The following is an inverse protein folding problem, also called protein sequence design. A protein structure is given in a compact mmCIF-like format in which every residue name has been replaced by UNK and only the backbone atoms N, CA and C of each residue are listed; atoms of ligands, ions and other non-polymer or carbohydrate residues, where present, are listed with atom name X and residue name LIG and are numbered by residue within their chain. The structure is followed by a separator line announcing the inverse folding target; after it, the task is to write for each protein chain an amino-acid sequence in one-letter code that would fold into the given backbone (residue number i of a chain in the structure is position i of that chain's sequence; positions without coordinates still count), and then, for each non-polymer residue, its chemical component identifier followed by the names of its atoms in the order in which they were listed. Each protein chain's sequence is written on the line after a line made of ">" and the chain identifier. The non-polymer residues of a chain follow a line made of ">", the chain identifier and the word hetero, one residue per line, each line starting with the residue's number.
data_IF_160345616793
#
_entry.id   IF_160345616793
#
_cell.length_a   1.000
_cell.length_b   1.000
_cell.length_c   1.000
_cell.angle_alpha   90.00
_cell.angle_beta   90.00
_cell.angle_gamma   90.00
#
_symmetry.space_group_name_H-M   'P 1'
#
loop_
_entity.id
_entity.type
_entity.pdbx_description
1 polymer ?
#
# COMPACT_ATOMS: atom_id res chain seq x y z
N UNK A 1 -20.17 24.46 10.81
CA UNK A 1 -19.62 23.71 9.89
C UNK A 1 -18.04 24.17 10.15
N UNK A 2 -17.38 25.33 10.87
CA UNK A 2 -16.50 25.45 11.08
C UNK A 2 -16.07 24.69 12.54
N UNK A 3 -16.51 24.75 13.68
CA UNK A 3 -16.40 24.20 14.77
C UNK A 3 -16.37 22.20 14.44
N UNK A 4 -17.21 21.68 13.72
CA UNK A 4 -16.76 20.34 13.66
C UNK A 4 -15.72 19.74 12.72
N UNK A 5 -14.73 20.93 11.90
CA UNK A 5 -13.53 20.45 11.65
C UNK A 5 -12.22 20.59 12.61
N UNK A 6 -12.74 22.13 13.62
CA UNK A 6 -11.94 21.45 14.91
C UNK A 6 -11.64 20.64 15.39
N UNK A 7 -13.20 20.02 15.73
CA UNK A 7 -12.92 18.39 16.64
C UNK A 7 -12.43 17.46 15.90
N UNK A 8 -12.35 17.38 14.82
CA UNK A 8 -11.92 16.77 14.04
C UNK A 8 -10.20 16.72 13.95
N UNK A 9 -9.55 18.17 13.97
CA UNK A 9 -8.20 18.45 13.81
C UNK A 9 -7.54 17.78 15.21
N UNK A 10 -9.10 18.20 16.19
CA UNK A 10 -8.04 17.58 17.90
C UNK A 10 -8.15 16.41 18.08
N UNK A 11 -9.10 15.60 17.43
CA UNK A 11 -9.28 14.42 17.46
C UNK A 11 -8.01 13.63 16.82
N UNK A 12 -7.71 14.50 15.71
CA UNK A 12 -6.27 14.09 14.88
C UNK A 12 -5.08 14.41 15.77
N UNK A 13 -5.28 15.89 16.06
CA UNK A 13 -4.12 15.72 17.04
C UNK A 13 -3.97 14.88 18.57
N UNK A 14 -5.03 14.33 18.78
CA UNK A 14 -4.87 13.64 19.90
C UNK A 14 -4.53 12.57 19.52
N UNK A 15 -4.51 11.17 18.17
CA UNK A 15 -4.07 9.96 18.41
C UNK A 15 -2.61 10.60 17.49
N UNK A 16 -2.27 11.69 17.65
CA UNK A 16 -0.89 11.92 16.97
C UNK A 16 0.07 12.04 18.62
N UNK A 17 -0.93 12.70 19.41
CA UNK A 17 -0.50 12.64 21.00
C UNK A 17 -0.41 11.40 21.57
N UNK A 18 -0.91 9.98 21.47
CA UNK A 18 -1.06 8.97 22.11
C UNK A 18 0.34 7.94 21.65
N UNK A 19 1.16 8.43 21.98
CA UNK A 19 2.70 7.84 22.53
C UNK A 19 2.24 7.40 23.85
N UNK A 20 2.19 6.10 24.06
CA UNK A 20 2.07 5.74 25.04
C UNK A 20 0.88 4.57 25.30
N UNK A 21 1.39 3.49 25.55
CA UNK A 21 2.21 1.70 26.03
C UNK A 21 2.02 0.98 25.59
N UNK A 22 2.98 -0.14 24.68
CA UNK A 22 2.72 -1.16 24.25
C UNK A 22 4.01 -1.65 24.26
N UNK A 23 4.57 -1.66 25.41
CA UNK A 23 5.75 -2.76 26.23
C UNK A 23 5.43 -2.47 27.45
N UNK A 24 4.80 -3.97 28.04
CA UNK A 24 5.09 -3.84 29.64
C UNK A 24 5.17 -5.40 29.69
N UNK A 25 6.49 -6.00 29.98
CA UNK A 25 7.50 -6.89 30.19
C UNK A 25 8.19 -7.21 28.67
N UNK A 26 9.54 -7.23 28.44
CA UNK A 26 10.33 -8.02 29.53
C UNK A 26 11.46 -7.53 29.41
N UNK A 27 12.79 -8.18 29.92
CA UNK A 27 13.55 -8.19 30.48
C UNK A 27 14.93 -7.34 29.94
N UNK A 28 15.72 -6.32 30.65
CA UNK A 28 16.66 -5.96 30.35
C UNK A 28 17.83 -6.60 29.55
N UNK A 29 18.15 -6.61 28.27
CA UNK A 29 19.70 -6.48 27.51
C UNK A 29 19.42 -5.02 26.52
N UNK A 30 20.47 -4.22 27.16
CA UNK A 30 19.91 -3.12 26.91
C UNK A 30 21.44 -2.95 25.65
N UNK A 31 21.20 -3.32 24.67
CA UNK A 31 21.60 -3.56 23.34
C UNK A 31 21.25 -1.97 22.75
N UNK A 32 21.91 -1.06 23.08
CA UNK A 32 21.95 0.41 22.52
C UNK A 32 21.56 0.45 21.08
N UNK A 33 19.98 1.02 21.31
CA UNK A 33 18.87 0.55 20.21
C UNK A 33 18.60 2.05 19.51
N UNK A 34 20.24 2.86 19.45
CA UNK A 34 19.76 4.18 18.58
C UNK A 34 19.51 3.47 17.45
N UNK A 35 18.02 3.48 16.95
CA UNK A 35 17.55 2.74 15.26
C UNK A 35 16.64 3.38 15.29
N UNK A 36 15.91 4.10 15.90
CA UNK A 36 14.08 4.07 16.29
C UNK A 36 13.56 5.05 14.84
N UNK A 37 14.91 5.76 13.92
CA UNK A 37 14.05 5.74 12.24
C UNK A 37 15.08 6.45 11.48
N UNK A 38 16.20 5.62 11.06
CA UNK A 38 17.40 6.07 10.47
C UNK A 38 16.78 6.87 9.44
N UNK A 39 17.12 7.68 9.17
CA UNK A 39 16.65 8.66 7.55
C UNK A 39 16.68 7.95 6.46
N UNK A 40 17.90 7.02 6.41
CA UNK A 40 18.65 6.21 5.49
C UNK A 40 16.99 5.33 4.73
N UNK A 41 16.33 4.52 6.02
CA UNK A 41 15.14 3.70 5.56
C UNK A 41 14.21 4.54 5.22
N UNK A 42 13.84 5.84 5.89
CA UNK A 42 12.73 6.76 5.03
C UNK A 42 12.79 7.15 3.47
N UNK A 43 13.74 7.12 3.10
CA UNK A 43 14.26 7.51 1.50
C UNK A 43 13.58 7.22 1.13
N UNK A 44 12.93 5.32 0.81
CA UNK A 44 12.65 4.80 -0.32
C UNK A 44 10.96 5.22 -0.06
N UNK A 45 10.19 4.73 0.95
CA UNK A 45 8.95 5.23 1.04
C UNK A 45 8.63 6.50 0.69
N UNK A 46 9.50 7.43 1.33
CA UNK A 46 9.16 9.00 0.87
C UNK A 46 9.32 9.18 -0.15
N UNK A 47 10.66 8.96 -0.95
CA UNK A 47 10.56 9.12 -2.59
C UNK A 47 8.88 8.36 -3.39
N UNK A 48 9.13 7.15 -2.79
CA UNK A 48 7.40 6.90 -3.52
C UNK A 48 6.19 7.22 -3.52
N UNK A 49 5.69 7.58 -2.10
CA UNK A 49 4.89 8.88 -1.34
C UNK A 49 4.88 9.77 -2.43
N UNK A 50 5.81 10.45 -2.02
CA UNK A 50 6.04 11.64 -3.12
C UNK A 50 6.26 11.88 -4.93
N UNK A 51 6.73 10.81 -5.43
CA UNK A 51 6.27 10.38 -6.83
C UNK A 51 4.67 10.51 -6.75
N UNK A 52 4.30 9.60 -6.13
CA UNK A 52 2.60 9.23 -6.08
C UNK A 52 1.90 10.05 -6.44
N UNK A 53 2.07 11.27 -5.28
CA UNK A 53 1.56 12.77 -5.07
C UNK A 53 1.77 13.47 -6.48
N UNK A 54 3.23 13.24 -7.49
CA UNK A 54 3.84 14.33 -8.61
C UNK A 54 2.81 13.74 -9.86
N UNK A 55 2.89 12.46 -10.05
CA UNK A 55 2.01 11.78 -11.13
C UNK A 55 0.58 12.06 -10.99
N UNK A 56 -0.14 12.48 -10.21
CA UNK A 56 -1.53 12.93 -10.18
C UNK A 56 -1.68 14.35 -10.89
N UNK A 57 -0.61 15.38 -10.74
CA UNK A 57 -0.56 16.40 -11.28
C UNK A 57 -1.43 16.48 -12.89
N UNK A 58 -1.94 17.51 -13.51
CA UNK A 58 -2.70 17.12 -14.70
C UNK A 58 -1.56 16.62 -15.71
N UNK A 59 -0.59 17.59 -15.38
CA UNK A 59 0.50 17.41 -16.52
C UNK A 59 0.93 15.84 -16.94
N UNK A 60 1.23 15.39 -15.80
CA UNK A 60 1.98 14.00 -15.10
C UNK A 60 1.31 12.92 -15.68
N UNK A 61 -0.36 13.47 -15.13
CA UNK A 61 -1.82 12.39 -15.56
C UNK A 61 -2.16 12.04 -16.91
N UNK A 62 -1.57 13.21 -17.58
CA UNK A 62 -1.91 12.66 -18.96
C UNK A 62 -0.66 12.01 -19.71
N UNK A 63 0.58 12.48 -19.77
CA UNK A 63 1.67 11.52 -20.34
C UNK A 63 1.61 10.14 -19.72
N UNK A 64 0.87 9.98 -18.49
CA UNK A 64 0.71 8.47 -17.73
C UNK A 64 -0.46 7.87 -18.29
N UNK A 65 -1.65 8.65 -19.03
CA UNK A 65 -2.22 7.81 -19.96
C UNK A 65 -1.97 7.55 -21.21
N UNK A 66 -0.69 8.54 -21.80
CA UNK A 66 -0.92 8.49 -23.27
C UNK A 66 0.26 7.38 -23.17
N UNK A 67 1.11 7.05 -22.50
CA UNK A 67 2.00 6.08 -22.06
C UNK A 67 1.39 4.87 -22.09
N UNK A 68 -0.04 4.35 -20.88
CA UNK A 68 -0.70 3.93 -20.71
C UNK A 68 -1.07 2.79 -22.24
N UNK A 69 -1.89 4.14 -22.49
CA UNK A 69 -2.43 3.40 -24.22
C UNK A 69 -1.40 3.20 -25.26
N UNK A 70 -0.63 3.41 -25.53
CA UNK A 70 0.82 2.72 -26.31
C UNK A 70 1.28 1.55 -25.66
N UNK A 71 1.32 1.31 -24.51
CA UNK A 71 2.04 0.35 -24.19
C UNK A 71 0.84 -1.21 -23.91
N UNK A 72 -0.09 -1.00 -23.55
CA UNK A 72 -1.50 -1.69 -23.08
C UNK A 72 -2.47 -1.45 -23.93
N UNK A 73 -2.65 -0.65 -24.73
CA UNK A 73 -4.40 0.03 -25.28
C UNK A 73 -5.10 0.39 -24.63
N UNK A 74 -6.09 1.12 -25.61
CA UNK A 74 -6.72 2.11 -24.55
C UNK A 74 -7.94 1.55 -23.76
N UNK A 75 -8.40 0.10 -24.45
CA UNK A 75 -9.43 -1.00 -23.77
C UNK A 75 -8.96 -2.33 -23.14
N UNK A 76 -7.65 -1.80 -22.44
CA UNK A 76 -7.00 -3.01 -21.73
C UNK A 76 -7.28 -2.84 -20.09
N UNK A 77 -8.03 -4.77 -19.81
CA UNK A 77 -8.75 -4.90 -19.02
C UNK A 77 -8.57 -6.56 -18.10
N UNK A 78 -7.65 -6.10 -17.41
CA UNK A 78 -7.79 -7.64 -16.60
C UNK A 78 -8.33 -8.03 -15.15
N UNK A 79 -8.49 -9.02 -14.81
CA UNK A 79 -8.92 -9.24 -13.36
C UNK A 79 -7.58 -9.64 -12.64
N UNK A 80 -6.39 -9.54 -13.25
CA UNK A 80 -5.29 -10.87 -12.84
C UNK A 80 -4.52 -9.66 -11.77
N UNK A 81 -5.13 -8.55 -11.25
CA UNK A 81 -4.49 -7.73 -10.33
C UNK A 81 -4.98 -7.98 -8.90
N UNK A 82 -6.27 -8.45 -9.22
CA UNK A 82 -7.35 -8.59 -8.39
C UNK A 82 -6.78 -10.25 -7.46
N UNK A 83 -6.21 -10.84 -7.56
CA UNK A 83 -5.08 -12.23 -7.17
C UNK A 83 -3.86 -12.12 -6.98
N UNK A 84 -2.99 -11.42 -8.16
CA UNK A 84 -1.67 -10.99 -7.88
C UNK A 84 -1.37 -10.13 -6.51
N UNK A 85 -2.16 -9.56 -6.05
CA UNK A 85 -1.81 -8.50 -4.68
C UNK A 85 -2.11 -9.75 -3.52
N UNK A 86 -2.29 -10.77 -3.83
CA UNK A 86 -2.07 -11.41 -2.45
C UNK A 86 -0.63 -13.00 -2.18
N UNK A 87 -0.50 -13.08 -3.77
CA UNK A 87 0.58 -13.61 -3.97
C UNK A 87 1.81 -13.46 -2.79
N UNK A 88 2.11 -12.22 -2.05
CA UNK A 88 2.80 -11.89 -1.28
C UNK A 88 2.71 -12.62 0.43
N UNK A 89 1.31 -12.81 0.27
CA UNK A 89 0.90 -13.49 1.62
C UNK A 89 0.78 -15.04 1.27
N UNK A 90 0.38 -15.68 0.22
CA UNK A 90 0.91 -16.66 -0.39
C UNK A 90 2.43 -17.39 0.41
N UNK A 91 3.34 -16.13 -0.63
CA UNK A 91 4.77 -16.46 -0.38
C UNK A 91 5.58 -16.63 0.79
N UNK A 92 4.72 -15.45 1.94
CA UNK A 92 4.83 -15.57 3.13
C UNK A 92 4.86 -16.28 3.89
N UNK A 93 3.44 -16.97 4.06
CA UNK A 93 2.92 -18.25 4.56
C UNK A 93 3.83 -19.73 4.13
N UNK A 94 4.19 -20.08 3.11
CA UNK A 94 4.81 -21.00 1.92
C UNK A 94 6.28 -21.21 1.95
N UNK A 95 7.02 -19.87 2.25
CA UNK A 95 8.23 -20.37 2.25
C UNK A 95 8.80 -20.95 3.45
N UNK A 96 8.28 -20.72 4.70
CA UNK A 96 8.55 -21.59 5.69
C UNK A 96 8.41 -23.18 5.40
N UNK A 97 7.50 -24.02 4.72
CA UNK A 97 6.56 -25.07 3.92
C UNK A 97 8.12 -25.41 3.75
N UNK A 98 8.60 -24.87 2.70
CA UNK A 98 9.37 -24.81 1.41
C UNK A 98 11.07 -25.12 2.03
N UNK A 99 10.91 -24.77 3.32
CA UNK A 99 12.37 -24.95 3.83
C UNK A 99 13.38 -23.66 3.83
N UNK A 100 12.39 -22.36 3.15
CA UNK A 100 13.02 -21.33 3.80
C UNK A 100 13.51 -20.79 5.67
N UNK A 101 14.15 -20.35 6.37
CA UNK A 101 14.13 -20.29 7.22
C UNK A 101 13.33 -19.03 7.39
N UNK A 102 12.06 -18.95 8.37
CA UNK A 102 11.62 -17.66 8.86
C UNK A 102 11.76 -17.14 10.26
N UNK A 103 11.68 -15.53 10.12
CA UNK A 103 12.71 -15.25 11.46
C UNK A 103 11.47 -15.42 12.27
N UNK A 104 10.25 -15.89 12.16
CA UNK A 104 9.10 -16.14 13.02
C UNK A 104 8.55 -17.52 12.97
N UNK A 105 7.60 -17.79 14.16
CA UNK A 105 6.40 -18.56 13.70
C UNK A 105 5.39 -18.45 13.20
N UNK A 106 4.76 -19.36 12.09
CA UNK A 106 3.35 -19.41 11.55
C UNK A 106 2.48 -18.52 12.59
N UNK A 107 2.50 -18.53 14.02
CA UNK A 107 1.47 -18.06 14.46
C UNK A 107 2.02 -16.52 14.63
N UNK A 108 3.03 -16.25 14.90
CA UNK A 108 3.29 -14.72 14.96
C UNK A 108 3.44 -14.11 13.67
N UNK A 109 3.91 -14.69 12.23
CA UNK A 109 3.61 -14.37 11.25
C UNK A 109 2.51 -14.00 10.72
N UNK A 110 1.41 -14.88 10.78
CA UNK A 110 -0.07 -14.15 10.40
C UNK A 110 -0.32 -13.24 11.51
N UNK A 111 0.23 -13.30 13.15
CA UNK A 111 -0.08 -12.05 13.88
C UNK A 111 0.04 -10.78 13.12
N UNK A 112 1.47 -11.03 12.75
CA UNK A 112 1.97 -9.56 12.05
C UNK A 112 1.21 -9.57 10.76
N UNK A 113 0.72 -10.36 10.12
CA UNK A 113 0.07 -9.86 8.57
C UNK A 113 -1.29 -9.19 9.21
N UNK A 114 -2.09 -10.06 9.71
CA UNK A 114 -3.23 -9.07 10.21
C UNK A 114 -2.80 -7.86 10.52
N UNK A 115 -2.75 -7.58 12.27
CA UNK A 115 -2.09 -6.29 12.01
C UNK A 115 -1.55 -5.13 11.52
N UNK A 116 -0.84 -5.47 10.67
CA UNK A 116 -0.08 -4.80 9.73
C UNK A 116 -1.18 -4.23 8.30
N UNK A 117 -1.46 -5.52 7.86
CA UNK A 117 -2.74 -4.66 6.89
C UNK A 117 -4.33 -4.09 7.62
N UNK A 118 -4.22 -4.28 8.77
CA UNK A 118 -5.58 -3.68 9.62
C UNK A 118 -4.77 -2.12 9.74
N UNK A 119 -3.51 -1.63 9.69
CA UNK A 119 -3.28 -0.61 9.97
C UNK A 119 -2.93 0.06 8.77
N UNK A 120 -2.29 -0.71 7.47
CA UNK A 120 -2.38 -0.21 6.35
C UNK A 120 -3.54 0.03 5.97
N UNK A 121 -4.76 -0.71 5.85
CA UNK A 121 -6.59 -0.29 5.61
C UNK A 121 -6.88 1.01 6.73
N UNK A 122 -6.39 1.20 7.76
CA UNK A 122 -6.79 2.44 8.43
C UNK A 122 -6.34 3.25 7.80
N UNK A 123 -5.08 3.84 7.86
CA UNK A 123 -4.29 4.45 6.59
C UNK A 123 -4.88 4.93 5.27
N UNK A 124 -5.07 3.43 4.71
CA UNK A 124 -5.66 3.95 2.90
C UNK A 124 -7.50 4.17 3.00
N UNK A 125 -7.94 4.41 4.52
CA UNK A 125 -9.60 4.70 4.45
C UNK A 125 -9.43 5.77 4.67
N UNK A 126 -8.57 6.37 6.23
CA UNK A 126 -8.60 7.64 6.47
C UNK A 126 -7.90 8.48 5.19
N UNK A 127 -6.45 8.15 4.50
CA UNK A 127 -6.24 9.35 2.85
C UNK A 127 -7.09 9.54 2.25
N UNK A 128 -8.44 8.42 1.84
CA UNK A 128 -9.38 8.68 1.03
C UNK A 128 -10.32 9.36 1.04
N UNK A 129 -10.19 9.40 2.79
CA UNK A 129 -11.53 10.31 2.76
C UNK A 129 -11.45 11.20 3.25
N UNK A 130 -10.12 12.25 3.58
CA UNK A 130 -8.87 12.99 3.86
C UNK A 130 -8.75 13.71 2.41
N UNK A 131 -8.58 13.11 1.01
CA UNK A 131 -8.02 13.43 0.01
C UNK A 131 -9.24 13.94 -1.16
N UNK A 132 -10.42 13.09 -0.99
CA UNK A 132 -11.80 13.09 -1.84
C UNK A 132 -11.45 13.30 -2.66
N UNK A 133 -10.74 12.20 -3.50
CA UNK A 133 -10.19 12.27 -5.04
C UNK A 133 -11.14 11.72 -5.88
N UNK A 134 -12.32 12.35 -6.77
CA UNK A 134 -13.06 11.95 -7.90
C UNK A 134 -12.34 11.26 -8.63
N UNK A 135 -12.89 10.06 -8.87
CA UNK A 135 -12.68 9.01 -9.78
C UNK A 135 -12.75 9.91 -10.64
N UNK A 136 -12.03 9.16 -11.98
CA UNK A 136 -11.88 9.75 -13.57
C UNK A 136 -13.56 9.60 -14.22
N UNK A 137 -14.28 9.07 -13.80
CA UNK A 137 -15.61 8.59 -14.02
C UNK A 137 -16.82 9.14 -13.51
N UNK A 138 -15.95 9.83 -12.22
CA UNK A 138 -17.60 10.73 -11.48
C UNK A 138 -17.38 9.39 -10.46
N UNK A 139 -17.62 8.28 -10.25
CA UNK A 139 -18.41 7.39 -9.50
C UNK A 139 -18.05 7.05 -7.69
N UNK A 140 -17.24 7.71 -7.38
CA UNK A 140 -17.05 7.53 -5.96
C UNK A 140 -16.12 8.82 -6.02
N UNK A 141 -15.77 9.44 -4.63
CA UNK A 141 -14.34 10.38 -4.00
C UNK A 141 -13.70 9.67 -3.56
N UNK A 142 -12.77 8.54 -4.04
CA UNK A 142 -12.43 7.63 -3.17
C UNK A 142 -10.94 7.06 -3.98
N UNK A 143 -10.53 7.72 -5.16
CA UNK A 143 -9.37 6.99 -6.27
C UNK A 143 -8.38 6.87 -5.36
N UNK A 144 -7.77 8.04 -4.72
CA UNK A 144 -6.72 7.62 -4.44
C UNK A 144 -6.16 7.57 -2.49
N UNK A 145 -5.45 6.56 -1.95
CA UNK A 145 -4.64 5.85 -3.07
C UNK A 145 -5.57 4.48 -3.01
N UNK A 146 -4.55 3.43 -4.17
CA UNK A 146 -5.10 2.25 -4.23
C UNK A 146 -5.12 0.88 -2.95
N UNK A 147 -5.96 0.62 -2.66
CA UNK A 147 -6.08 -0.26 -1.98
C UNK A 147 -5.71 -1.70 -2.24
N UNK A 148 -5.52 -2.23 -3.76
CA UNK A 148 -5.07 -3.65 -4.13
C UNK A 148 -3.18 -2.91 -3.54
N UNK A 149 -2.73 -2.16 -4.40
CA UNK A 149 -1.41 -1.74 -4.54
C UNK A 149 -1.39 -1.57 -2.91
N UNK A 150 -1.75 -0.90 -2.08
CA UNK A 150 -1.32 -0.56 -0.35
C UNK A 150 -1.30 -2.31 0.27
N UNK A 151 -2.20 -3.10 0.12
CA UNK A 151 -2.40 -4.54 0.41
C UNK A 151 -0.95 -5.38 -0.08
N UNK A 152 -0.91 -4.99 -1.92
CA UNK A 152 0.16 -6.01 -1.86
C UNK A 152 1.75 -5.14 -1.82
N UNK A 153 1.39 -4.44 -1.42
CA UNK A 153 3.25 -3.89 -0.85
C UNK A 153 3.34 -3.99 0.64
N UNK A 154 2.20 -3.89 1.62
CA UNK A 154 2.05 -4.02 2.96
C UNK A 154 3.00 -5.82 3.15
N UNK A 155 2.07 -6.39 2.15
CA UNK A 155 2.07 -7.99 2.41
C UNK A 155 3.84 -8.09 1.93
N UNK A 156 4.28 -7.37 1.04
CA UNK A 156 5.84 -7.47 -0.16
C UNK A 156 6.72 -6.94 1.09
N UNK A 157 6.40 -6.30 2.00
CA UNK A 157 7.20 -5.81 2.98
C UNK A 157 7.71 -6.57 4.29
N UNK A 158 6.39 -7.36 4.49
CA UNK A 158 6.07 -8.31 5.59
C UNK A 158 6.57 -9.29 5.61
N UNK A 159 7.12 -9.91 4.17
CA UNK A 159 7.63 -10.82 3.11
C UNK A 159 9.81 -10.84 3.39
N UNK A 160 9.77 -9.57 2.90
CA UNK A 160 11.27 -9.15 3.26
C UNK A 160 11.42 -9.03 4.36
N UNK A 161 10.93 -8.22 5.39
CA UNK A 161 11.34 -8.70 7.05
C UNK A 161 11.17 -10.15 7.48
N UNK A 162 10.31 -11.27 7.30
CA UNK A 162 10.12 -12.70 7.89
C UNK A 162 11.43 -13.07 7.10
N UNK A 163 12.07 -12.65 5.90
CA UNK A 163 12.96 -13.96 5.13
C UNK A 163 14.23 -13.26 4.52
N UNK A 164 14.39 -11.59 5.12
CA UNK A 164 15.55 -10.99 4.94
C UNK A 164 16.80 -11.65 4.93
N UNK A 165 16.68 -12.22 6.32
CA UNK A 165 18.22 -12.45 6.90
C UNK A 165 18.59 -14.26 6.36
N UNK A 166 17.22 -15.32 5.84
CA UNK A 166 18.06 -16.08 5.02
C UNK A 166 17.93 -16.60 3.52
N UNK A 167 16.87 -15.64 3.71
CA UNK A 167 17.17 -15.45 1.77
C UNK A 167 16.52 -13.91 0.85
N UNK A 168 17.60 -13.30 0.75
CA UNK A 168 17.12 -11.89 0.57
C UNK A 168 16.81 -11.78 -0.80
N UNK A 169 16.69 -12.93 -1.59
CA UNK A 169 15.98 -13.20 -3.10
C UNK A 169 14.61 -13.39 -2.99
N UNK A 170 14.10 -14.07 -2.29
CA UNK A 170 12.86 -14.63 -2.25
C UNK A 170 12.42 -13.62 -1.41
N UNK A 171 12.83 -13.15 -0.18
CA UNK A 171 12.44 -12.08 0.49
C UNK A 171 12.15 -10.65 -0.53
N UNK A 172 12.61 -10.22 -1.36
CA UNK A 172 12.58 -9.34 -2.08
C UNK A 172 11.37 -9.66 -3.34
N UNK A 173 11.14 -10.84 -3.53
CA UNK A 173 10.41 -11.69 -4.52
C UNK A 173 8.71 -10.99 -4.45
N UNK A 174 8.42 -10.60 -3.17
CA UNK A 174 6.61 -10.41 -2.78
C UNK A 174 6.32 -8.98 -3.60
N UNK A 175 8.07 -7.68 -3.65
CA UNK A 175 7.76 -6.73 -4.50
C UNK A 175 7.70 -6.58 -5.89
N UNK A 176 8.06 -7.99 -6.54
CA UNK A 176 7.67 -7.64 -7.89
C UNK A 176 6.08 -8.00 -8.42
N UNK A 177 5.93 -8.77 -7.21
CA UNK A 177 4.13 -9.23 -7.43
C UNK A 177 3.39 -7.45 -7.49
N UNK A 178 3.94 -7.21 -6.05
CA UNK A 178 3.65 -5.50 -5.67
C UNK A 178 3.61 -4.62 -6.58
N UNK A 179 4.72 -4.82 -7.61
CA UNK A 179 4.70 -4.09 -8.55
C UNK A 179 4.13 -3.69 -9.99
N UNK A 180 3.66 -5.70 -9.85
CA UNK A 180 3.03 -6.12 -11.11
C UNK A 180 1.47 -5.64 -10.94
N UNK A 181 0.97 -5.76 -9.19
CA UNK A 181 -0.01 -5.17 -8.90
C UNK A 181 -0.37 -4.06 -9.30
N UNK A 182 0.82 -2.87 -9.02
CA UNK A 182 0.69 -1.83 -9.20
C UNK A 182 0.48 -0.82 -10.77
N UNK A 183 1.35 -2.15 -11.48
CA UNK A 183 1.38 -1.29 -12.94
C UNK A 183 -0.06 -1.72 -13.56
N UNK A 184 -0.43 -2.95 -13.79
CA UNK A 184 -1.82 -3.63 -14.04
C UNK A 184 -3.19 -2.81 -13.14
N UNK A 185 -3.05 -2.07 -12.04
CA UNK A 185 -4.29 -1.11 -11.81
C UNK A 185 -3.97 0.70 -12.06
N UNK A 186 -2.51 0.70 -12.81
CA UNK A 186 -2.89 1.93 -13.66
C UNK A 186 -3.03 1.66 -15.27
N UNK A 187 -2.80 0.36 -15.54
CA UNK A 187 -3.26 -0.18 -16.66
C UNK A 187 -4.57 -0.38 -17.18
N UNK A 188 -5.19 -0.95 -16.27
CA UNK A 188 -6.99 -1.30 -15.92
C UNK A 188 -7.37 -0.44 -16.72
N UNK A 189 -8.33 -0.43 -17.35
CA UNK A 189 -8.83 1.02 -17.83
C UNK A 189 -10.61 0.57 -17.23
N UNK A 190 -10.72 1.77 -16.17
CA UNK A 190 -12.37 1.45 -15.86
C UNK A 190 -13.10 2.15 -16.65
N UNK A 191 -13.31 1.89 -18.31
CA UNK A 191 -14.14 2.47 -19.22
C UNK A 191 -15.40 1.86 -18.89
N UNK A 192 -15.99 1.29 -18.36
CA UNK A 192 -17.26 0.52 -18.40
C UNK A 192 -18.58 1.53 -17.83
N UNK A 193 -18.63 2.67 -17.54
CA UNK A 193 -19.84 3.52 -17.37
C UNK A 193 -19.77 5.03 -17.89
N UNK A 194 -18.44 5.75 -18.34
CA UNK A 194 -18.78 7.08 -18.41
C UNK A 194 -18.72 7.24 -20.30
N UNK A 195 -18.51 5.77 -20.76
CA UNK A 195 -18.66 5.86 -22.09
C UNK A 195 -20.04 5.82 -22.84
N UNK A 196 -20.80 5.16 -21.86
CA UNK A 196 -22.42 4.83 -22.50
C UNK A 196 -23.36 6.18 -22.15
N UNK A 197 -22.81 7.38 -21.17
CA UNK A 197 -23.22 8.84 -20.94
C UNK A 197 -22.76 9.89 -22.25
N UNK A 198 -22.00 9.77 -22.44
CA UNK A 198 -21.72 10.80 -23.61
C UNK A 198 -22.03 10.21 -25.06
N UNK A 199 -23.10 9.52 -25.34
CA UNK A 199 -23.06 8.87 -26.61
C UNK A 199 -24.76 9.03 -26.93
N UNK A 200 -25.43 9.73 -25.88
CA UNK A 200 -26.76 10.11 -25.91
C UNK A 200 -26.83 12.08 -26.11
N UNK A 201 -25.64 12.35 -26.54
CA UNK A 201 -26.21 13.96 -27.07
C UNK A 201 -25.82 14.09 -28.73
#
# INVERSE_FOLDING_TARGET
>A
MKKQKLIYLLLVSYICAFSGFAQITDTIHEKNQKDILSVKKMIIPATLITSGIILRTPAWRNQLLDFKNQLFGASFSTKVDDYIQYIPIIQTLGGKSIGIESKHGYKQMITNQIISNAISAAVVHGLKNSVKDLRPDGSANNSFPSGHAATAFTNAMIQYLEYKDSNKWYAASGFLFATATGVLRVANTRHWQAMLLRAQE
#
